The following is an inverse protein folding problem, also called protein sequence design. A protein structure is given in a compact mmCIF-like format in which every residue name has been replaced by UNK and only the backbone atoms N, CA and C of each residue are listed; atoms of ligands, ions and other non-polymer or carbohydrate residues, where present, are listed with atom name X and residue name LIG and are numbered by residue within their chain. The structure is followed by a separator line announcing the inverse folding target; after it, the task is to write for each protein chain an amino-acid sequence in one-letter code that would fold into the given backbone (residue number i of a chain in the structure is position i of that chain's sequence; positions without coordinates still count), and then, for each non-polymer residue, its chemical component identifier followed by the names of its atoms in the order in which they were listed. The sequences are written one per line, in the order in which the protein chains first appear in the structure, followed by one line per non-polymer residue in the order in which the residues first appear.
data_IF_892070496210
#
_entry.id   IF_892070496210
#
_cell.length_a   1.000
_cell.length_b   1.000
_cell.length_c   1.000
_cell.angle_alpha   90.00
_cell.angle_beta   90.00
_cell.angle_gamma   90.00
#
_symmetry.space_group_name_H-M   'P 1'
#
loop_
_entity.id
_entity.type
_entity.pdbx_description
1 polymer ?
#
# COMPACT_ATOMS: atom_id res chain seq x y z
N UNK A 1 -14.92 9.10 11.61
CA UNK A 1 -14.55 7.92 11.08
C UNK A 1 -13.24 7.81 11.02
N UNK A 2 -12.16 6.08 11.28
CA UNK A 2 -11.33 5.98 11.15
C UNK A 2 -10.96 4.97 10.36
N UNK A 3 -9.60 5.75 9.06
CA UNK A 3 -9.31 4.25 8.52
C UNK A 3 -7.74 3.92 8.93
N UNK A 4 -7.68 2.59 9.02
CA UNK A 4 -6.48 2.18 10.01
C UNK A 4 -5.76 1.09 8.79
N UNK A 5 -4.40 1.28 8.62
CA UNK A 5 -3.70 -0.06 8.02
C UNK A 5 -4.23 -1.89 8.61
N UNK A 6 -4.95 -2.26 8.35
CA UNK A 6 -4.78 -3.84 8.70
C UNK A 6 -6.14 -4.83 8.54
N UNK A 7 -6.25 -5.72 9.83
CA UNK A 7 -7.47 -6.29 9.11
C UNK A 7 -8.34 -5.89 10.39
N UNK A 8 -9.72 -5.42 9.63
CA UNK A 8 -10.44 -4.20 10.53
C UNK A 8 -11.98 -5.58 10.50
N UNK A 9 -12.35 -6.10 11.76
CA UNK A 9 -14.22 -6.27 11.94
C UNK A 9 -14.78 -5.05 11.83
N UNK A 10 -15.33 -4.64 10.77
CA UNK A 10 -16.15 -3.24 10.66
C UNK A 10 -17.50 -3.09 11.79
N UNK A 11 -18.41 -5.20 11.83
CA UNK A 11 -19.48 -5.02 12.59
C UNK A 11 -19.08 -4.66 14.36
N UNK A 12 -18.13 -5.37 14.84
CA UNK A 12 -17.33 -5.01 16.02
C UNK A 12 -16.43 -3.40 16.12
N UNK A 13 -16.09 -3.17 15.33
CA UNK A 13 -15.56 -2.06 14.86
C UNK A 13 -14.05 -1.89 15.73
N UNK A 14 -13.38 -3.24 15.22
CA UNK A 14 -12.25 -3.35 15.99
C UNK A 14 -10.97 -3.92 14.98
N UNK A 15 -9.60 -3.48 15.53
CA UNK A 15 -9.18 -3.91 14.45
C UNK A 15 -8.53 -4.89 14.74
N UNK A 16 -8.55 -5.89 14.26
CA UNK A 16 -7.98 -7.62 14.32
C UNK A 16 -6.70 -7.59 14.87
N UNK A 17 -5.78 -7.14 13.41
CA UNK A 17 -4.35 -7.00 13.62
C UNK A 17 -3.79 -6.28 12.63
N UNK A 18 -2.93 -5.16 13.19
CA UNK A 18 -1.86 -4.70 12.07
C UNK A 18 -0.57 -4.55 11.93
N UNK A 19 0.44 -5.73 11.08
CA UNK A 19 1.53 -5.83 10.74
C UNK A 19 2.47 -5.08 10.99
N UNK A 20 2.30 -3.77 10.42
CA UNK A 20 2.66 -2.41 10.45
C UNK A 20 2.81 -1.81 11.36
N UNK A 21 1.17 -1.61 12.07
CA UNK A 21 1.54 -0.77 13.32
C UNK A 21 1.90 -1.60 14.48
N UNK A 22 2.25 -2.73 14.46
CA UNK A 22 2.30 -3.38 15.82
C UNK A 22 1.04 -4.07 16.36
N UNK A 23 0.37 -3.86 16.23
CA UNK A 23 -1.64 -3.71 16.92
C UNK A 23 -2.07 -4.96 16.41
N UNK A 24 -3.04 -5.10 17.77
CA UNK A 24 -3.51 -6.20 18.21
C UNK A 24 -5.06 -6.55 18.86
N UNK A 25 -6.18 -6.52 18.19
CA UNK A 25 -7.01 -6.96 19.19
C UNK A 25 -7.93 -5.53 19.70
N UNK A 26 -7.24 -4.42 18.83
CA UNK A 26 -7.65 -2.90 19.50
C UNK A 26 -9.14 -2.71 19.16
N UNK A 27 -10.07 -2.84 20.27
CA UNK A 27 -11.64 -2.55 20.27
C UNK A 27 -11.53 -0.82 19.73
N UNK A 28 -11.46 -0.15 18.77
CA UNK A 28 -11.47 1.18 18.15
C UNK A 28 -12.76 1.59 19.12
N UNK A 29 -13.84 1.25 18.41
CA UNK A 29 -14.80 1.53 18.71
C UNK A 29 -15.64 1.96 20.22
N UNK A 30 -15.23 0.37 21.34
CA UNK A 30 -15.55 1.03 22.27
C UNK A 30 -14.91 1.69 23.59
N UNK A 31 -13.38 1.81 23.04
CA UNK A 31 -12.46 2.51 23.50
C UNK A 31 -13.24 4.21 23.35
N UNK A 32 -13.24 4.44 21.98
CA UNK A 32 -13.37 5.88 21.80
C UNK A 32 -15.16 6.51 22.24
N UNK A 33 -15.95 5.46 21.64
CA UNK A 33 -17.50 5.90 21.82
C UNK A 33 -17.57 6.32 23.21
N UNK A 34 -16.88 5.70 24.50
CA UNK A 34 -16.98 5.77 25.83
C UNK A 34 -16.35 7.29 25.99
N UNK A 35 -15.11 7.86 25.38
CA UNK A 35 -14.99 8.67 25.74
C UNK A 35 -15.17 10.06 24.92
N UNK A 36 -15.74 10.17 23.51
CA UNK A 36 -16.27 10.61 22.87
C UNK A 36 -17.74 11.51 23.14
N UNK A 37 -18.43 9.74 23.33
CA UNK A 37 -20.03 10.11 23.29
C UNK A 37 -20.09 10.12 21.84
N UNK A 38 -19.58 9.81 21.05
CA UNK A 38 -19.97 10.05 19.46
C UNK A 38 -20.05 8.82 18.73
N UNK A 39 -20.78 8.19 17.78
CA UNK A 39 -20.85 7.01 16.61
C UNK A 39 -18.99 6.82 15.99
N UNK A 40 -18.85 5.83 16.73
CA UNK A 40 -17.50 5.30 15.66
C UNK A 40 -17.31 4.29 14.60
N UNK A 41 -16.67 4.84 13.70
CA UNK A 41 -16.78 3.77 12.52
C UNK A 41 -15.49 3.55 12.18
N UNK A 42 -14.83 2.26 11.82
CA UNK A 42 -13.43 2.08 11.74
C UNK A 42 -14.02 1.47 10.27
N UNK A 43 -12.60 1.63 9.45
CA UNK A 43 -12.64 0.35 8.59
C UNK A 43 -11.09 0.55 8.18
N UNK A 44 -10.59 -0.26 6.92
CA UNK A 44 -9.21 -0.33 6.47
C UNK A 44 -8.84 1.19 5.56
N UNK A 45 -7.49 1.65 5.21
CA UNK A 45 -7.35 2.57 5.47
C UNK A 45 -7.81 2.54 3.37
N UNK A 46 -7.42 1.43 3.25
CA UNK A 46 -7.96 1.74 1.51
C UNK A 46 -9.13 1.50 1.33
N UNK A 47 -10.01 1.02 2.04
CA UNK A 47 -11.30 1.60 1.95
C UNK A 47 -11.94 2.77 2.29
N UNK A 48 -11.61 3.41 3.01
CA UNK A 48 -11.62 4.68 3.26
C UNK A 48 -11.32 5.49 1.74
N UNK A 49 -10.01 5.23 1.85
CA UNK A 49 -10.01 5.84 0.50
C UNK A 49 -11.33 5.77 -0.82
N UNK A 50 -10.96 4.47 -1.17
CA UNK A 50 -12.08 4.40 -1.89
C UNK A 50 -13.62 4.72 -1.85
N UNK A 51 -13.85 5.15 -0.56
CA UNK A 51 -15.31 5.67 -0.13
C UNK A 51 -14.92 7.24 -0.19
N UNK A 52 -13.86 7.86 -0.56
CA UNK A 52 -13.52 9.35 -0.22
C UNK A 52 -13.94 9.44 -1.93
N UNK A 53 -13.15 8.24 -2.92
CA UNK A 53 -13.01 8.22 -4.47
C UNK A 53 -14.60 8.21 -4.71
N UNK A 54 -15.28 7.78 -3.83
CA UNK A 54 -16.56 7.17 -4.25
C UNK A 54 -17.57 8.30 -4.38
N UNK A 55 -17.32 9.44 -2.84
CA UNK A 55 -18.24 10.25 -3.05
C UNK A 55 -17.73 11.64 -3.80
N UNK A 56 -16.43 11.78 -3.90
CA UNK A 56 -15.83 13.07 -4.13
C UNK A 56 -15.19 13.09 -5.09
N UNK A 57 -14.43 11.97 -5.17
CA UNK A 57 -13.37 11.73 -6.55
C UNK A 57 -13.57 11.77 -7.85
N UNK A 58 -12.88 10.66 -8.27
CA UNK A 58 -13.11 10.27 -9.51
C UNK A 58 -14.19 8.97 -9.96
N UNK A 59 -14.40 8.16 -8.70
CA UNK A 59 -15.21 6.94 -8.59
C UNK A 59 -16.90 7.46 -8.52
N UNK A 60 -17.07 8.75 -8.59
CA UNK A 60 -18.36 9.12 -8.21
C UNK A 60 -19.19 8.98 -9.48
N UNK A 61 -20.74 8.44 -9.37
CA UNK A 61 -21.20 8.03 -10.01
C UNK A 61 -21.06 6.72 -10.96
N UNK A 62 -19.98 5.82 -10.24
CA UNK A 62 -19.63 4.75 -10.85
C UNK A 62 -20.02 3.28 -9.71
N UNK A 63 -20.56 2.61 -10.35
CA UNK A 63 -21.72 1.68 -9.59
C UNK A 63 -20.37 0.43 -9.16
N UNK A 64 -19.23 0.26 -9.72
CA UNK A 64 -18.85 -0.74 -10.18
C UNK A 64 -17.12 -0.29 -10.06
N UNK A 65 -16.36 -0.30 -9.42
CA UNK A 65 -15.04 0.03 -9.70
C UNK A 65 -14.22 -1.02 -8.60
N UNK A 66 -12.46 -0.60 -8.93
CA UNK A 66 -11.50 -0.63 -7.58
C UNK A 66 -10.49 0.20 -7.60
N UNK A 67 -10.41 0.67 -6.52
CA UNK A 67 -8.97 1.57 -6.32
C UNK A 67 -7.74 0.86 -5.53
N UNK A 68 -7.29 0.76 -6.64
CA UNK A 68 -5.71 0.29 -6.19
C UNK A 68 -4.61 1.21 -5.37
N UNK A 69 -4.02 1.21 -4.30
CA UNK A 69 -3.26 1.96 -3.49
C UNK A 69 -1.35 1.58 -4.24
N UNK A 70 -0.91 1.68 -4.04
CA UNK A 70 0.66 1.72 -4.09
C UNK A 70 1.34 2.56 -3.76
N UNK A 71 2.15 2.14 -2.57
CA UNK A 71 3.06 2.84 -1.96
C UNK A 71 3.90 1.71 -0.99
N UNK A 72 3.65 2.12 0.61
CA UNK A 72 4.58 0.82 1.49
C UNK A 72 4.00 -0.33 1.37
N UNK A 73 2.58 -0.39 0.95
CA UNK A 73 2.08 -1.85 0.51
C UNK A 73 1.41 -1.70 -0.58
N UNK A 74 0.33 -2.66 -0.81
CA UNK A 74 -0.19 -2.81 -1.93
C UNK A 74 -1.70 -2.69 -1.58
N UNK A 75 -2.92 -2.27 -1.83
CA UNK A 75 -4.26 -2.38 -1.22
C UNK A 75 -5.19 -2.33 -2.02
N UNK A 76 -6.15 -3.04 -2.20
CA UNK A 76 -7.37 -2.61 -2.91
C UNK A 76 -8.56 -2.35 -2.22
N UNK A 77 -9.52 -1.21 -2.45
CA UNK A 77 -11.41 -1.15 -2.08
C UNK A 77 -11.85 -1.44 -3.15
N UNK A 78 -13.03 -2.48 -2.89
CA UNK A 78 -13.26 -2.36 -4.06
C UNK A 78 -14.96 -2.49 -4.02
N UNK A 79 -15.60 -1.53 -4.71
CA UNK A 79 -17.25 -1.09 -4.83
C UNK A 79 -17.79 -2.15 -5.52
N UNK A 80 -18.62 -2.88 -5.43
CA UNK A 80 -19.45 -3.61 -6.21
C UNK A 80 -21.30 -2.55 -6.19
N UNK A 81 -22.15 -3.03 -7.32
CA UNK A 81 -23.25 -2.28 -6.89
C UNK A 81 -23.48 -1.09 -6.01
N UNK A 82 -22.30 -0.14 -6.20
CA UNK A 82 -22.33 1.18 -5.34
C UNK A 82 -21.94 1.17 -4.28
N UNK A 83 -21.74 -0.05 -3.50
CA UNK A 83 -21.33 -0.23 -1.84
C UNK A 83 -20.05 -0.99 -2.19
N UNK A 84 -19.03 -0.64 -0.90
CA UNK A 84 -17.64 -1.04 -0.59
C UNK A 84 -17.93 -2.23 -0.49
N UNK A 85 -17.16 -3.21 -1.12
CA UNK A 85 -17.62 -4.85 -0.98
C UNK A 85 -16.27 -5.32 0.30
N UNK A 86 -16.50 -5.80 1.31
CA UNK A 86 -15.40 -6.09 2.79
C UNK A 86 -14.92 -7.27 2.54
N UNK A 87 -15.78 -8.42 1.79
CA UNK A 87 -15.85 -9.83 1.83
C UNK A 87 -16.28 -10.46 3.35
N UNK A 88 -16.17 -11.45 3.36
CA UNK A 88 -17.22 -12.47 4.52
C UNK A 88 -16.72 -12.16 5.81
N UNK A 89 -14.92 -11.49 5.73
CA UNK A 89 -14.62 -11.11 7.54
C UNK A 89 -13.94 -9.94 7.31
N UNK A 90 -14.35 -8.90 6.64
CA UNK A 90 -13.84 -7.43 6.49
C UNK A 90 -12.20 -7.56 5.83
N UNK A 91 -11.75 -8.24 5.20
CA UNK A 91 -10.53 -8.82 4.37
C UNK A 91 -10.24 -8.56 3.22
N UNK A 92 -11.60 -8.50 2.56
CA UNK A 92 -11.39 -7.94 0.98
C UNK A 92 -10.70 -7.16 0.87
N UNK A 93 -10.11 -7.32 -0.83
CA UNK A 93 -9.04 -6.25 -0.87
C UNK A 93 -7.52 -6.35 -0.53
N UNK A 94 -7.27 -7.45 0.40
CA UNK A 94 -5.37 -8.05 0.61
C UNK A 94 -4.97 -8.22 -0.54
N UNK A 95 -5.16 -7.00 -1.51
CA UNK A 95 -4.53 -7.62 -2.97
C UNK A 95 -2.81 -7.96 -3.23
N UNK A 96 -2.22 -6.93 -2.35
CA UNK A 96 -0.72 -6.63 -2.15
C UNK A 96 -0.39 -8.17 -1.57
N UNK A 97 -1.29 -9.04 -1.27
CA UNK A 97 -1.03 -10.59 -0.48
C UNK A 97 -1.67 -11.82 -1.37
N UNK A 98 -1.89 -11.70 -2.86
CA UNK A 98 -2.00 -12.48 -3.85
C UNK A 98 -0.64 -12.77 -4.22
N UNK A 99 -0.58 -14.34 -4.28
CA UNK A 99 0.64 -15.24 -4.82
C UNK A 99 1.17 -14.90 -6.26
N UNK A 100 1.30 -13.63 -6.90
CA UNK A 100 2.12 -14.06 -8.14
C UNK A 100 3.62 -14.95 -8.69
N UNK A 101 4.13 -15.04 -7.60
CA UNK A 101 5.63 -15.78 -7.81
C UNK A 101 5.79 -17.03 -6.59
N UNK A 102 5.51 -18.20 -6.86
CA UNK A 102 5.65 -18.99 -5.74
C UNK A 102 7.09 -19.13 -5.02
N UNK A 103 8.34 -18.94 -5.18
CA UNK A 103 9.25 -19.10 -5.26
C UNK A 103 9.89 -17.86 -4.87
N UNK A 104 9.15 -16.14 -5.06
CA UNK A 104 9.68 -15.20 -4.86
C UNK A 104 10.26 -14.63 -3.45
N UNK A 105 10.15 -13.72 -3.09
CA UNK A 105 10.17 -12.94 -1.92
C UNK A 105 9.62 -13.70 -0.47
N UNK A 106 9.83 -13.81 0.68
CA UNK A 106 9.38 -14.02 1.63
C UNK A 106 8.44 -12.36 2.15
N UNK A 107 7.44 -12.58 2.33
CA UNK A 107 6.53 -11.15 2.73
C UNK A 107 6.81 -11.04 3.59
N UNK A 108 5.96 -9.76 4.41
CA UNK A 108 6.21 -9.81 5.91
C UNK A 108 4.68 -10.51 6.40
N UNK A 109 3.83 -10.48 5.73
CA UNK A 109 2.42 -11.29 5.89
C UNK A 109 2.92 -12.94 6.35
N UNK A 110 4.22 -13.26 5.68
CA UNK A 110 5.00 -14.75 6.74
C UNK A 110 4.21 -15.64 4.76
N UNK A 111 3.87 -15.14 4.06
CA UNK A 111 3.63 -16.29 2.59
C UNK A 111 5.30 -15.52 1.51
N UNK A 112 5.40 -16.76 0.79
CA UNK A 112 6.73 -16.25 -0.39
C UNK A 112 5.49 -15.65 -1.37
N UNK A 113 5.73 -14.69 -2.28
CA UNK A 113 6.33 -14.08 -3.93
C UNK A 113 4.48 -13.62 -3.74
N UNK A 114 4.20 -12.57 -2.63
CA UNK A 114 3.09 -11.48 -2.70
C UNK A 114 3.35 -10.57 -3.46
N UNK A 115 1.87 -9.96 -4.39
CA UNK A 115 2.48 -8.44 -5.47
C UNK A 115 3.17 -7.85 -4.95
N UNK A 116 2.78 -7.28 -3.56
CA UNK A 116 3.22 -6.60 -2.44
C UNK A 116 5.14 -6.45 -2.84
N UNK A 117 5.65 -7.68 -2.88
CA UNK A 117 7.33 -8.02 -2.69
C UNK A 117 7.45 -7.05 -3.92
N UNK A 118 6.36 -6.98 -5.16
CA UNK A 118 7.35 -6.82 -6.68
C UNK A 118 6.75 -5.34 -6.75
N UNK A 119 5.63 -4.55 -6.59
CA UNK A 119 5.17 -3.61 -6.65
C UNK A 119 4.47 -2.68 -5.67
N UNK A 120 6.07 -2.57 -4.69
CA UNK A 120 6.00 -1.74 -3.19
C UNK A 120 7.11 -0.74 -3.35
N UNK A 121 6.54 0.25 -2.09
CA UNK A 121 8.07 1.58 -2.31
C UNK A 121 9.51 0.68 -2.37
N UNK A 122 9.17 -0.37 -1.31
CA UNK A 122 10.48 -1.13 -0.76
C UNK A 122 10.94 -2.37 -1.98
N UNK A 123 10.03 -2.57 -3.08
CA UNK A 123 10.60 -3.30 -3.73
C UNK A 123 11.31 -1.95 -4.84
N UNK A 124 11.16 -0.83 -4.99
CA UNK A 124 11.59 -0.14 -5.93
C UNK A 124 12.81 0.35 -5.40
N UNK A 125 12.94 0.73 -4.41
CA UNK A 125 14.30 0.97 -3.14
C UNK A 125 15.15 -0.12 -2.98
N UNK A 126 15.18 -1.44 -2.99
CA UNK A 126 16.00 -2.46 -2.84
C UNK A 126 16.48 -2.70 -4.33
N UNK A 127 15.54 -2.50 -5.85
CA UNK A 127 15.98 -2.69 -7.07
C UNK A 127 16.63 -1.19 -7.09
N UNK A 128 16.83 -0.33 -7.06
CA UNK A 128 17.64 1.01 -7.37
C UNK A 128 19.09 0.48 -6.75
N UNK A 129 18.65 0.22 -5.20
CA UNK A 129 20.07 -0.28 -4.53
C UNK A 129 20.77 -1.47 -4.68
N UNK A 130 20.21 -2.54 -5.17
CA UNK A 130 21.05 -3.58 -6.45
C UNK A 130 21.53 -2.75 -7.65
N UNK A 131 20.94 -2.19 -8.42
CA UNK A 131 22.03 -1.55 -9.20
C UNK A 131 22.81 -0.33 -8.75
N UNK A 132 22.86 0.39 -8.10
CA UNK A 132 24.04 0.60 -7.34
C UNK A 132 25.32 -0.13 -6.88
N UNK A 133 24.79 -1.39 -6.12
CA UNK A 133 25.53 -2.47 -5.79
C UNK A 133 26.16 -3.26 -7.49
N UNK A 134 25.77 -2.97 -8.09
CA UNK A 134 26.11 -3.50 -9.60
C UNK A 134 26.71 -2.95 -10.47
N UNK A 135 26.84 -1.59 -10.00
CA UNK A 135 27.45 -0.50 -10.88
C UNK A 135 26.59 -0.03 -11.96
N UNK A 136 25.26 -0.06 -12.04
CA UNK A 136 24.89 0.43 -13.14
C UNK A 136 25.11 1.90 -13.26
N UNK A 137 25.46 2.38 -14.64
CA UNK A 137 25.21 3.79 -15.00
C UNK A 137 23.48 4.57 -14.10
N UNK A 138 23.37 5.28 -13.37
CA UNK A 138 22.19 5.86 -13.20
C UNK A 138 22.36 7.36 -12.39
N UNK A 139 21.69 7.94 -12.88
CA UNK A 139 21.57 9.53 -12.32
C UNK A 139 20.85 9.48 -10.67
N UNK A 140 20.95 8.50 -9.96
CA UNK A 140 20.45 8.59 -8.47
C UNK A 140 20.73 9.58 -7.77
N UNK A 141 22.26 9.67 -7.69
CA UNK A 141 23.14 10.46 -6.67
C UNK A 141 22.54 11.28 -6.82
N UNK A 142 22.63 12.28 -7.74
CA UNK A 142 21.92 13.30 -8.29
C UNK A 142 21.39 14.12 -7.55
N UNK A 143 20.23 13.14 -7.25
CA UNK A 143 19.14 13.84 -6.43
C UNK A 143 18.99 13.39 -4.87
N UNK A 144 19.87 12.50 -4.72
CA UNK A 144 19.94 12.53 -2.47
C UNK A 144 20.47 13.63 -2.44
N UNK A 145 20.08 13.79 -0.90
CA UNK A 145 20.21 14.89 -0.11
C UNK A 145 22.03 15.11 0.05
N UNK A 146 22.58 13.97 0.07
CA UNK A 146 24.02 13.87 -0.03
C UNK A 146 24.49 12.48 -1.36
N UNK A 147 25.52 13.12 -1.53
CA UNK A 147 25.80 11.67 -2.95
C UNK A 147 26.19 10.36 -2.53
N UNK A 148 26.65 10.48 -1.23
CA UNK A 148 26.95 9.20 -0.48
C UNK A 148 25.83 8.50 0.75
N UNK A 149 24.72 9.34 0.94
CA UNK A 149 23.98 8.75 1.39
C UNK A 149 22.80 7.83 1.00
N UNK A 150 23.29 6.68 0.74
CA UNK A 150 22.54 5.73 0.14
C UNK A 150 21.20 5.02 1.25
N UNK A 151 21.51 5.46 2.19
CA UNK A 151 19.87 5.49 2.77
C UNK A 151 18.87 6.61 3.00
N UNK A 152 19.62 7.89 2.11
CA UNK A 152 18.67 8.70 1.98
C UNK A 152 17.41 8.87 0.72
N UNK A 153 17.91 7.05 -0.22
CA UNK A 153 17.18 6.68 -1.21
C UNK A 153 15.59 6.61 -0.41
N UNK A 154 14.60 7.59 -1.72
CA UNK A 154 13.23 7.22 -1.76
C UNK A 154 12.78 7.09 -2.80
N UNK A 155 11.19 6.46 -2.72
CA UNK A 155 10.79 6.80 -4.36
C UNK A 155 10.57 8.17 -5.14
N UNK A 156 10.46 9.00 -4.38
CA UNK A 156 10.42 10.46 -4.68
C UNK A 156 12.16 10.50 -5.52
N UNK A 157 13.15 10.41 -4.98
CA UNK A 157 14.32 10.15 -5.90
C UNK A 157 14.54 9.26 -6.65
N UNK A 158 13.72 8.69 -6.65
CA UNK A 158 13.74 7.00 -8.13
C UNK A 158 12.97 8.13 -9.31
N UNK A 159 11.54 8.51 -8.84
CA UNK A 159 10.60 9.30 -9.77
C UNK A 159 11.29 10.10 -10.34
N UNK A 160 12.25 11.15 -9.36
CA UNK A 160 13.17 12.23 -10.28
C UNK A 160 14.16 12.32 -11.35
N UNK A 161 14.91 11.22 -10.66
CA UNK A 161 15.42 10.20 -11.48
C UNK A 161 15.03 9.98 -13.19
N UNK A 162 13.84 9.22 -12.87
CA UNK A 162 13.23 8.23 -13.99
C UNK A 162 12.69 9.59 -14.85
N UNK A 163 11.47 10.72 -14.41
CA UNK A 163 11.20 11.96 -15.07
C UNK A 163 12.77 12.71 -15.66
N UNK A 164 13.66 12.74 -15.12
CA UNK A 164 14.88 13.18 -15.66
C UNK A 164 15.62 12.29 -17.12
N UNK A 165 15.09 10.96 -17.04
CA UNK A 165 15.72 10.33 -18.07
C UNK A 165 16.35 8.78 -17.72
N UNK A 166 16.64 9.03 -16.34
CA UNK A 166 17.47 7.92 -15.77
C UNK A 166 16.69 6.50 -16.40
N UNK A 167 17.80 5.43 -17.25
CA UNK A 167 17.04 4.87 -17.74
C UNK A 167 16.71 3.40 -16.60
N UNK A 168 17.92 3.52 -15.70
CA UNK A 168 17.67 2.16 -14.69
C UNK A 168 16.41 2.45 -13.76
N UNK A 169 16.35 3.75 -13.41
CA UNK A 169 15.31 4.10 -12.68
C UNK A 169 13.76 3.93 -13.41
N UNK A 170 13.60 4.28 -14.71
CA UNK A 170 12.39 3.93 -15.62
C UNK A 170 12.21 2.46 -16.11
N UNK A 171 13.37 1.79 -16.11
CA UNK A 171 12.91 0.26 -15.92
C UNK A 171 12.21 -0.43 -14.69
N UNK A 172 12.64 0.35 -13.91
CA UNK A 172 12.56 0.17 -12.22
C UNK A 172 10.40 -0.08 -12.29
N UNK A 173 10.82 1.16 -12.23
CA UNK A 173 9.02 1.67 -12.46
C UNK A 173 7.75 0.82 -13.68
N UNK A 174 9.07 0.55 -14.64
CA UNK A 174 8.34 -0.19 -15.98
C UNK A 174 8.27 -1.87 -15.51
N UNK A 175 9.28 -2.46 -14.46
CA UNK A 175 8.70 -3.71 -13.86
C UNK A 175 7.46 -3.78 -12.77
N UNK A 176 7.71 -2.85 -12.02
CA UNK A 176 6.59 -2.29 -10.90
C UNK A 176 5.02 -2.45 -11.57
N UNK A 177 5.20 -1.80 -12.63
CA UNK A 177 3.55 -2.06 -13.48
C UNK A 177 3.57 -2.85 -14.24
N UNK A 178 4.64 -3.97 -14.61
CA UNK A 178 4.33 -5.22 -15.90
C UNK A 178 3.75 -6.13 -14.40
N UNK A 179 3.97 -5.97 -12.90
CA UNK A 179 3.50 -7.10 -11.88
C UNK A 179 2.59 -7.05 -11.24
#
# INVERSE_FOLDING_TARGET
GIGVSGLVNQKEGMLVFSKILGWKKIRFKELLEKEFNFPIFIDKDVNTLTLAEKRFGVGKGINNFICITIGKGVGAGIVIKGEIYHGSYGGAGDFGHIIIDKDGPLCYCGKRGCLETFSSDQFIINKIKEALFNQQDTMIKDFLKKKEDLNSISVDTVLKAAQKGDIVSRNIFQEVGKN
#
